data_IF_876998707849
#
_entry.id   IF_876998707849
#
_cell.length_a   1.000
_cell.length_b   1.000
_cell.length_c   1.000
_cell.angle_alpha   90.00
_cell.angle_beta   90.00
_cell.angle_gamma   90.00
#
_symmetry.space_group_name_H-M   'P 1'
#
loop_
_entity.id
_entity.type
_entity.pdbx_description
1 polymer ?
#
# COMPACT_ATOMS: atom_id res chain seq x y z
N UNK A 1 -8.77 12.90 -13.13
CA UNK A 1 -9.20 11.53 -12.05
C UNK A 1 -8.58 9.76 -11.95
N UNK A 2 -7.76 10.35 -11.11
CA UNK A 2 -6.77 8.90 -11.17
C UNK A 2 -6.69 9.07 -9.20
N UNK A 3 -7.04 9.77 -8.88
CA UNK A 3 -7.08 9.58 -7.51
C UNK A 3 -8.20 8.73 -6.84
N UNK A 4 -8.90 7.95 -7.34
CA UNK A 4 -10.07 7.45 -7.30
C UNK A 4 -9.39 5.61 -6.50
N UNK A 5 -8.16 5.46 -7.57
CA UNK A 5 -7.51 3.85 -7.81
C UNK A 5 -6.58 3.20 -6.46
N UNK A 6 -6.56 4.46 -5.25
CA UNK A 6 -5.77 4.17 -4.59
C UNK A 6 -6.38 3.37 -3.58
N UNK A 7 -5.76 1.90 -2.69
CA UNK A 7 -6.80 1.58 -2.04
C UNK A 7 -6.79 2.20 -0.94
N UNK A 8 -7.85 2.72 -0.11
CA UNK A 8 -7.91 3.37 0.92
C UNK A 8 -9.11 2.53 1.27
N UNK A 9 -9.19 2.63 2.77
CA UNK A 9 -9.85 1.53 3.60
C UNK A 9 -10.60 2.68 4.69
N UNK A 10 -11.76 3.02 3.68
CA UNK A 10 -12.49 3.99 4.19
C UNK A 10 -14.10 3.27 5.09
N UNK A 11 -14.10 1.92 4.82
CA UNK A 11 -15.08 0.76 5.40
C UNK A 11 -16.72 1.23 4.83
N UNK A 12 -16.63 1.88 3.81
CA UNK A 12 -18.16 2.30 3.26
C UNK A 12 -19.18 0.93 2.52
N UNK A 13 -18.37 -0.40 2.57
CA UNK A 13 -18.15 -1.63 1.82
C UNK A 13 -17.75 -2.66 2.48
N UNK A 14 -18.84 -4.22 2.66
CA UNK A 14 -18.04 -5.18 3.66
C UNK A 14 -16.58 -5.82 2.60
N UNK A 15 -15.39 -6.05 3.16
CA UNK A 15 -14.60 -6.31 2.31
C UNK A 15 -14.43 -7.76 1.59
N UNK A 16 -15.10 -8.33 1.81
CA UNK A 16 -15.79 -10.09 1.10
C UNK A 16 -17.07 -9.07 -0.01
N UNK A 17 -17.14 -7.81 -0.49
CA UNK A 17 -18.53 -7.49 -1.45
C UNK A 17 -17.93 -8.02 -2.71
N UNK A 18 -18.68 -8.26 -3.80
CA UNK A 18 -17.68 -8.32 -5.27
C UNK A 18 -17.42 -7.65 -5.84
N UNK A 19 -18.03 -6.26 -5.35
CA UNK A 19 -17.56 -4.65 -5.81
C UNK A 19 -16.49 -4.90 -4.86
N UNK A 20 -16.08 -4.98 -4.23
CA UNK A 20 -15.00 -4.46 -3.58
C UNK A 20 -13.80 -4.94 -3.85
N UNK A 21 -14.35 -6.86 -3.78
CA UNK A 21 -12.80 -7.36 -4.45
C UNK A 21 -12.44 -7.55 -5.58
N UNK A 22 -13.57 -6.91 -6.42
CA UNK A 22 -12.88 -6.29 -8.16
C UNK A 22 -12.31 -5.02 -7.86
N UNK A 23 -12.51 -4.50 -7.09
CA UNK A 23 -11.79 -2.90 -6.74
C UNK A 23 -10.62 -3.27 -6.27
N UNK A 24 -10.18 -4.57 -5.62
CA UNK A 24 -8.99 -4.87 -4.82
C UNK A 24 -7.89 -5.73 -5.79
N UNK A 25 -8.38 -6.17 -6.93
CA UNK A 25 -7.70 -7.13 -7.91
C UNK A 25 -7.36 -5.72 -8.63
N UNK A 26 -8.22 -5.06 -9.67
CA UNK A 26 -7.63 -4.06 -10.31
C UNK A 26 -6.39 -3.45 -10.40
N UNK A 27 -6.04 -2.80 -8.98
CA UNK A 27 -5.19 -2.27 -8.48
C UNK A 27 -3.86 -3.54 -8.77
N UNK A 28 -4.00 -4.13 -8.81
CA UNK A 28 -3.27 -5.73 -8.36
C UNK A 28 -2.31 -5.65 -9.76
N UNK A 29 -2.38 -5.56 -10.87
CA UNK A 29 -2.59 -5.56 -12.04
C UNK A 29 -1.79 -4.18 -12.79
N UNK A 30 -2.16 -3.00 -12.07
CA UNK A 30 -1.31 -1.63 -12.50
C UNK A 30 -0.97 -0.99 -12.02
N UNK A 31 -1.06 -1.12 -10.50
CA UNK A 31 -0.13 0.09 -9.43
C UNK A 31 0.84 -0.78 -8.53
N UNK A 32 0.54 -1.93 -8.34
CA UNK A 32 1.61 -3.10 -7.64
C UNK A 32 2.66 -3.27 -8.46
N UNK A 33 4.02 -2.71 -7.93
CA UNK A 33 5.61 -2.88 -8.15
C UNK A 33 5.63 -4.07 -7.09
N UNK A 34 5.78 -5.40 -7.83
CA UNK A 34 6.00 -6.64 -6.66
C UNK A 34 5.32 -6.26 -5.10
N UNK A 35 5.59 -5.91 -4.46
CA UNK A 35 4.93 -5.09 -3.19
C UNK A 35 4.02 -3.47 -2.48
N UNK A 36 4.82 -2.84 -3.67
CA UNK A 36 4.78 -1.55 -3.55
C UNK A 36 3.49 -0.52 -4.26
N UNK A 37 3.13 0.08 -3.76
CA UNK A 37 1.77 0.78 -4.65
C UNK A 37 2.00 1.95 -4.81
N UNK A 38 1.49 2.20 -6.28
CA UNK A 38 0.92 3.62 -6.37
C UNK A 38 -0.15 4.14 -6.23
N UNK A 39 0.33 5.34 -5.85
CA UNK A 39 -1.52 6.18 -5.31
C UNK A 39 -2.40 6.20 -6.90
N UNK A 40 -1.32 6.34 -7.88
CA UNK A 40 -2.35 5.75 -9.45
C UNK A 40 -1.21 5.68 -10.08
N UNK A 41 -1.41 5.94 -11.70
CA UNK A 41 -0.67 5.57 -13.19
C UNK A 41 -0.35 6.86 -13.23
N UNK A 42 1.33 6.94 -13.10
CA UNK A 42 2.02 8.21 -13.58
C UNK A 42 1.63 8.80 -14.64
N UNK A 43 1.36 7.58 -15.51
CA UNK A 43 1.49 8.21 -17.25
C UNK A 43 -0.25 8.22 -17.44
N UNK A 44 -0.89 7.58 -16.71
CA UNK A 44 -2.32 8.06 -16.97
C UNK A 44 -2.91 9.52 -16.57
N UNK A 45 -2.11 10.26 -15.40
CA UNK A 45 -2.89 11.10 -14.64
C UNK A 45 -1.55 11.94 -14.09
N UNK A 46 -0.37 12.52 -14.97
CA UNK A 46 0.40 13.26 -14.68
C UNK A 46 -0.71 14.41 -13.59
N UNK A 47 -0.10 14.35 -12.42
CA UNK A 47 0.30 15.04 -10.96
C UNK A 47 0.05 16.67 -11.04
N UNK A 48 1.42 16.91 -12.07
CA UNK A 48 1.88 17.90 -12.54
C UNK A 48 3.33 18.15 -11.98
N UNK A 49 3.53 17.18 -10.61
CA UNK A 49 4.94 17.24 -10.52
C UNK A 49 5.54 17.27 -11.30
N UNK A 50 6.97 17.38 -10.67
CA UNK A 50 8.22 17.47 -11.42
C UNK A 50 9.35 16.12 -10.57
N UNK A 51 9.10 14.71 -11.55
CA UNK A 51 9.56 13.91 -11.02
C UNK A 51 8.73 12.76 -11.61
N UNK A 52 9.60 11.47 -11.19
CA UNK A 52 8.72 10.43 -11.18
C UNK A 52 8.56 10.07 -9.78
N UNK A 53 7.47 9.64 -9.51
CA UNK A 53 6.42 9.41 -8.91
C UNK A 53 6.50 7.99 -7.92
N UNK A 54 7.57 7.77 -6.61
CA UNK A 54 7.57 7.20 -6.33
C UNK A 54 6.41 5.79 -5.86
N UNK A 55 6.37 4.49 -5.39
CA UNK A 55 5.37 3.93 -4.77
C UNK A 55 4.99 4.67 -3.20
N UNK A 56 4.21 4.52 -3.11
CA UNK A 56 3.60 5.08 -1.17
C UNK A 56 3.67 3.85 -0.47
N UNK A 57 4.53 4.14 0.79
CA UNK A 57 4.39 3.61 1.83
C UNK A 57 3.38 2.92 2.49
N UNK A 58 2.78 4.05 2.43
CA UNK A 58 1.14 4.15 3.26
C UNK A 58 0.21 3.23 1.99
N UNK A 59 0.04 3.39 1.00
CA UNK A 59 -0.56 2.56 -0.13
C UNK A 59 -0.04 1.00 0.09
N UNK A 60 0.70 0.69 0.57
CA UNK A 60 1.78 -0.62 0.64
C UNK A 60 1.04 -1.28 2.02
N UNK A 61 0.58 -0.54 3.07
CA UNK A 61 0.43 -1.19 3.98
C UNK A 61 -1.12 -1.29 4.34
N UNK A 62 -1.45 -0.51 3.62
CA UNK A 62 -2.94 -0.41 3.02
C UNK A 62 -3.54 -1.89 2.09
N UNK A 63 -2.57 -1.89 1.15
CA UNK A 63 -3.14 -3.09 0.07
C UNK A 63 -2.84 -4.43 1.59
N UNK A 64 -2.12 -4.41 1.99
CA UNK A 64 -1.67 -5.60 2.95
C UNK A 64 -3.26 -5.62 4.05
N UNK A 65 -3.60 -4.16 4.64
CA UNK A 65 -4.74 -4.51 5.31
C UNK A 65 -6.11 -4.85 4.57
N UNK A 66 -6.26 -4.71 3.01
CA UNK A 66 -7.28 -4.90 2.47
C UNK A 66 -6.98 -6.49 2.32
N UNK A 67 -5.91 -7.10 1.87
CA UNK A 67 -5.74 -8.77 1.32
C UNK A 67 -6.42 -9.36 2.63
N UNK A 68 -5.82 -8.76 3.86
CA UNK A 68 -6.21 -9.24 5.19
C UNK A 68 -7.39 -9.10 5.46
N UNK A 69 -8.49 -8.13 4.68
CA UNK A 69 -9.94 -8.27 5.55
C UNK A 69 -10.42 -8.97 4.28
N UNK A 70 -10.18 -8.91 3.03
CA UNK A 70 -10.49 -9.96 2.09
C UNK A 70 -10.48 -11.58 2.17
N UNK A 71 -9.78 -11.36 3.13
CA UNK A 71 -10.01 -13.12 3.07
C UNK A 71 -8.85 -13.88 2.38
N UNK A 72 -7.74 -12.94 2.05
CA UNK A 72 -6.64 -13.59 1.38
C UNK A 72 -5.24 -13.33 2.68
N UNK A 73 -4.92 -13.73 3.22
CA UNK A 73 -3.92 -13.58 4.35
C UNK A 73 -2.42 -14.06 3.63
N UNK A 74 -2.35 -15.17 3.29
CA UNK A 74 -1.02 -15.63 2.50
C UNK A 74 -0.49 -14.43 1.37
N UNK A 75 -1.23 -13.72 0.96
CA UNK A 75 -0.66 -12.84 -0.40
C UNK A 75 -0.72 -11.77 0.90
N UNK A 76 -1.51 -11.15 1.98
CA UNK A 76 -1.22 -10.12 2.68
C UNK A 76 0.18 -10.43 3.80
N UNK A 77 0.35 -11.53 3.99
CA UNK A 77 1.91 -11.81 4.40
C UNK A 77 2.78 -11.58 3.88
N UNK A 78 3.27 -12.09 2.11
CA UNK A 78 3.96 -12.07 1.38
C UNK A 78 4.03 -10.66 1.69
N UNK A 79 3.19 -9.79 0.84
CA UNK A 79 2.94 -8.43 0.79
C UNK A 79 3.77 -7.85 1.77
N UNK A 80 3.33 -7.93 3.17
CA UNK A 80 3.62 -7.57 4.37
C UNK A 80 5.25 -7.47 4.57
N UNK A 81 5.67 -8.80 4.35
CA UNK A 81 6.97 -9.34 4.89
C UNK A 81 8.05 -8.21 4.04
N UNK A 82 7.39 -8.31 2.80
CA UNK A 82 7.87 -7.59 1.70
C UNK A 82 8.30 -5.75 1.80
N UNK A 83 7.06 -5.39 1.98
CA UNK A 83 7.28 -4.04 2.40
C UNK A 83 7.99 -3.43 3.93
N UNK A 84 8.32 -4.31 4.86
CA UNK A 84 9.29 -4.42 6.01
C UNK A 84 10.78 -4.07 5.45
N UNK A 85 11.07 -4.64 3.99
CA UNK A 85 12.33 -4.95 3.84
C UNK A 85 13.17 -3.41 3.44
N UNK A 86 11.74 -2.14 3.19
CA UNK A 86 12.04 -0.79 2.63
C UNK A 86 12.68 0.24 4.12
N UNK A 87 12.40 -0.38 5.54
CA UNK A 87 12.84 0.06 6.88
C UNK A 87 13.97 0.62 6.87
N UNK A 88 14.46 1.90 7.54
CA UNK A 88 16.12 1.83 7.79
C UNK A 88 16.37 0.67 8.78
N UNK A 89 17.49 0.95 9.01
CA UNK A 89 18.36 0.48 10.52
C UNK A 89 17.75 0.85 11.65
N UNK A 90 16.78 2.04 11.96
CA UNK A 90 16.09 2.08 12.70
C UNK A 90 14.54 1.53 12.81
N UNK A 91 13.94 1.22 11.89
CA UNK A 91 12.49 0.27 11.48
C UNK A 91 11.88 1.62 11.26
N UNK A 92 12.70 2.75 10.49
CA UNK A 92 11.34 3.88 9.77
C UNK A 92 11.45 4.01 8.72
N UNK A 93 10.19 4.44 8.39
CA UNK A 93 9.82 4.73 6.57
C UNK A 93 9.39 6.04 6.39
N UNK A 94 10.06 6.42 5.08
CA UNK A 94 9.66 7.59 3.97
C UNK A 94 8.06 7.48 3.38
N UNK A 95 7.75 8.66 3.24
CA UNK A 95 6.69 8.92 2.44
C UNK A 95 6.63 7.75 1.25
N UNK A 96 7.41 7.87 0.47
CA UNK A 96 7.81 6.95 -0.74
C UNK A 96 9.15 6.95 -1.02
N UNK A 97 8.80 5.59 -1.58
CA UNK A 97 10.19 4.68 -1.96
C UNK A 97 10.35 4.33 -3.72
N UNK A 98 11.62 5.08 -3.85
CA UNK A 98 11.89 5.30 -5.24
C UNK A 98 12.07 3.99 -6.08
N UNK A 99 12.21 4.15 -7.40
CA UNK A 99 12.54 2.96 -7.93
C UNK A 99 13.83 2.34 -7.97
N UNK A 100 14.82 2.30 -7.31
CA UNK A 100 16.02 2.08 -6.94
C UNK A 100 15.78 1.95 -5.20
N UNK A 101 14.76 1.62 -4.65
CA UNK A 101 14.58 1.42 -3.34
C UNK A 101 14.88 3.04 -2.20
N UNK A 102 15.33 3.94 -2.83
CA UNK A 102 15.73 4.78 -2.41
C UNK A 102 14.54 5.89 -1.36
N UNK A 103 14.39 6.64 -0.25
CA UNK A 103 13.62 7.10 0.44
C UNK A 103 12.96 8.37 -0.15
N UNK A 104 12.08 8.34 -0.75
CA UNK A 104 11.34 10.25 -0.81
C UNK A 104 10.76 10.48 0.28
N UNK A 105 10.13 11.84 -0.21
CA UNK A 105 8.97 12.62 0.44
C UNK A 105 9.89 12.82 2.26
N UNK A 106 8.69 13.03 2.60
CA UNK A 106 8.57 13.03 4.39
C UNK A 106 9.49 12.28 4.86
N UNK A 107 10.18 12.15 5.86
CA UNK A 107 10.68 11.35 6.57
C UNK A 107 10.98 11.86 8.30
N UNK A 108 11.15 10.99 9.18
CA UNK A 108 10.12 9.60 8.92
C UNK A 108 8.12 10.26 9.03
N UNK A 109 7.63 9.47 8.10
CA UNK A 109 6.40 9.86 8.08
C UNK A 109 5.59 8.74 8.67
N UNK A 110 4.34 9.46 9.60
CA UNK A 110 4.04 9.16 10.55
C UNK A 110 2.71 8.95 9.99
N UNK A 111 1.94 8.85 9.27
CA UNK A 111 0.71 8.05 8.85
C UNK A 111 1.64 6.51 8.22
N UNK A 112 2.19 6.62 7.67
CA UNK A 112 2.81 5.21 7.05
C UNK A 112 3.27 3.92 8.27
N UNK A 113 3.56 4.74 9.62
CA UNK A 113 3.71 4.02 10.36
C UNK A 113 2.31 3.48 11.17
N UNK A 114 1.37 4.60 11.38
CA UNK A 114 0.17 4.22 11.63
C UNK A 114 -0.69 2.90 10.81
N UNK A 115 -0.65 3.57 9.42
CA UNK A 115 -0.59 2.19 8.84
C UNK A 115 0.00 0.82 8.95
N UNK A 116 1.63 1.06 8.95
CA UNK A 116 2.11 -0.42 9.33
C UNK A 116 1.68 -0.94 10.55
N UNK A 117 1.25 -0.28 11.55
CA UNK A 117 0.36 -0.60 12.65
C UNK A 117 -0.46 -1.51 12.82
N UNK A 118 -1.86 -0.70 11.92
CA UNK A 118 -2.95 -1.42 11.47
C UNK A 118 -3.24 -2.63 11.00
N UNK A 119 -1.87 -2.76 9.69
CA UNK A 119 -1.69 -3.92 8.63
C UNK A 119 -1.22 -4.91 10.00
N UNK A 120 -0.21 -4.85 10.64
CA UNK A 120 0.70 -5.57 11.46
C UNK A 120 -0.78 -6.08 12.17
N UNK A 121 -1.10 -5.33 13.01
CA UNK A 121 -2.52 -5.46 13.87
C UNK A 121 -3.69 -6.72 13.46
N UNK A 122 -3.94 -5.97 11.78
CA UNK A 122 -5.44 -7.00 11.44
C UNK A 122 -4.81 -8.48 10.72
N UNK A 123 -3.37 -8.19 10.14
CA UNK A 123 -2.95 -9.77 9.56
C UNK A 123 -2.80 -10.67 10.96
N UNK A 124 -1.89 -9.90 12.44
CA UNK A 124 -1.52 -11.13 13.60
C UNK A 124 -2.97 -11.55 13.74
N UNK A 125 -3.93 -11.03 13.93
CA UNK A 125 -5.56 -11.44 14.75
C UNK A 125 -5.54 -12.80 13.69
N UNK A 126 -5.49 -12.26 11.76
CA UNK A 126 -5.97 -13.64 11.15
C UNK A 126 -5.44 -14.78 11.22
N UNK A 127 -3.93 -14.91 11.70
CA UNK A 127 -3.09 -15.68 11.11
C UNK A 127 -2.53 -16.34 13.06
N UNK A 128 -2.92 -15.72 14.17
CA UNK A 128 -3.09 -16.50 15.06
C UNK A 128 -2.99 -15.45 16.52
#
# INVERSE_FOLDING_TARGET
MAIERAIRLAKFVAPTDPKWLSTLDAPTTELVADSLVHRYDPRASPDGLRGEEGTFSICSFWYVEALTRAGRPDEARLAFEKTLTYANHLGLYAEEIGRTGERQGDFPQAFTHLSLISAAFNLDRVLG
#
